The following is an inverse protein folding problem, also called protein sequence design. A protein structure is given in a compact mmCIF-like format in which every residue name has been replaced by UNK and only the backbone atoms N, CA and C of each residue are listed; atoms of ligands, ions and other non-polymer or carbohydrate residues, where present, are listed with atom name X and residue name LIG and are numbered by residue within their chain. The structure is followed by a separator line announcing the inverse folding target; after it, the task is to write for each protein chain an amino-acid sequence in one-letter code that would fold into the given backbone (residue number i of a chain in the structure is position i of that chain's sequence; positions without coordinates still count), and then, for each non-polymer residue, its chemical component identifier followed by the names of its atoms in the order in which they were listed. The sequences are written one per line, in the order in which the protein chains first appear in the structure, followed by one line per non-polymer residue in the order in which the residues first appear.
data_IF_655599880608
#
_entry.id   IF_655599880608
#
_cell.length_a   1.000
_cell.length_b   1.000
_cell.length_c   1.000
_cell.angle_alpha   90.00
_cell.angle_beta   90.00
_cell.angle_gamma   90.00
#
_symmetry.space_group_name_H-M   'P 1'
#
loop_
_entity.id
_entity.type
_entity.pdbx_description
1 polymer ?
#
# COMPACT_ATOMS: atom_id res chain seq x y z
N UNK A 1 -2.40 -7.88 20.82
CA UNK A 1 -2.09 -6.73 21.19
C UNK A 1 -1.22 -6.00 20.31
N UNK A 2 -1.92 -4.31 19.73
CA UNK A 2 -0.78 -4.00 19.14
C UNK A 2 -0.42 -3.13 20.20
N UNK A 3 0.82 -2.54 19.89
CA UNK A 3 1.98 -1.69 20.84
C UNK A 3 2.03 -0.47 19.81
N UNK A 4 1.20 0.82 20.39
CA UNK A 4 2.00 1.52 19.49
C UNK A 4 3.21 2.20 19.78
N UNK A 5 3.97 2.04 18.96
CA UNK A 5 5.53 2.41 18.97
C UNK A 5 5.55 4.37 19.36
N UNK A 6 5.98 4.98 20.76
CA UNK A 6 5.60 6.17 20.75
C UNK A 6 6.13 6.90 19.72
N UNK A 7 5.83 8.39 20.33
CA UNK A 7 6.67 9.60 19.54
C UNK A 7 7.95 9.59 20.34
N UNK A 8 9.06 9.27 19.17
CA UNK A 8 10.38 10.26 19.63
C UNK A 8 10.47 11.53 18.26
N UNK A 9 10.69 12.31 19.79
CA UNK A 9 10.33 13.47 18.47
C UNK A 9 12.23 13.79 18.66
N UNK A 10 13.25 14.21 17.25
CA UNK A 10 14.06 14.67 17.59
C UNK A 10 13.88 16.19 17.05
N UNK A 11 13.92 17.33 17.83
CA UNK A 11 13.50 18.42 17.25
C UNK A 11 14.84 19.20 16.24
N UNK A 12 14.79 19.59 14.94
CA UNK A 12 15.72 20.54 14.55
C UNK A 12 14.90 21.31 13.74
N UNK A 13 14.79 23.03 14.50
CA UNK A 13 13.75 23.90 13.48
C UNK A 13 14.44 24.26 12.08
N UNK A 14 14.48 23.66 11.22
CA UNK A 14 13.90 24.12 9.74
C UNK A 14 12.60 24.14 9.00
N UNK A 15 12.25 25.90 9.02
CA UNK A 15 11.03 25.59 8.19
C UNK A 15 10.12 24.61 7.35
N UNK A 16 9.10 24.28 7.50
CA UNK A 16 8.47 23.65 6.17
C UNK A 16 7.08 23.49 6.16
N UNK A 17 6.50 24.22 5.18
CA UNK A 17 5.05 24.03 5.06
C UNK A 17 4.65 22.79 4.54
N UNK A 18 5.08 21.52 5.17
CA UNK A 18 4.86 19.86 4.32
C UNK A 18 4.49 19.30 6.04
N UNK A 19 3.41 19.35 6.46
CA UNK A 19 3.23 17.77 7.80
C UNK A 19 3.17 16.54 6.84
N UNK A 20 4.37 16.05 7.27
CA UNK A 20 4.61 14.50 6.81
C UNK A 20 3.85 14.02 7.81
N UNK A 21 2.52 12.89 7.16
CA UNK A 21 2.05 11.68 8.80
C UNK A 21 2.78 10.84 8.42
N UNK A 22 2.89 9.91 9.92
CA UNK A 22 3.65 8.59 9.41
C UNK A 22 2.93 7.81 10.65
N UNK A 23 2.80 6.54 10.02
CA UNK A 23 2.04 5.36 10.97
C UNK A 23 2.84 4.18 10.73
N UNK A 24 3.35 3.50 11.94
CA UNK A 24 3.90 2.05 12.13
C UNK A 24 3.19 1.14 12.85
N UNK A 25 2.89 0.08 12.17
CA UNK A 25 2.48 -1.47 12.50
C UNK A 25 3.72 -2.34 12.86
N UNK A 26 3.68 -3.42 13.64
CA UNK A 26 4.63 -4.18 13.51
C UNK A 26 3.88 -5.63 14.12
N UNK A 27 3.92 -6.48 13.59
CA UNK A 27 3.42 -7.98 14.18
C UNK A 27 4.50 -9.01 14.16
N UNK A 28 4.82 -9.81 14.97
CA UNK A 28 5.44 -11.55 15.69
C UNK A 28 5.23 -12.27 14.12
N UNK A 29 5.68 -13.01 14.20
CA UNK A 29 5.79 -14.18 13.56
C UNK A 29 4.41 -14.90 13.70
N UNK A 30 3.02 -15.26 12.89
CA UNK A 30 2.09 -15.29 13.02
C UNK A 30 1.07 -14.31 13.11
N UNK A 31 1.43 -13.50 13.55
CA UNK A 31 0.24 -12.39 14.38
C UNK A 31 -0.31 -11.52 13.28
N UNK A 32 0.36 -11.41 12.09
CA UNK A 32 -0.19 -10.40 11.01
C UNK A 32 -1.47 -11.05 10.44
N UNK A 33 -2.21 -10.26 10.52
CA UNK A 33 -3.46 -10.22 9.30
C UNK A 33 -3.85 -9.10 8.37
N UNK A 34 -4.34 -9.34 7.43
CA UNK A 34 -4.89 -8.35 6.63
C UNK A 34 -5.49 -7.45 7.23
N UNK A 35 -6.86 -7.50 7.61
CA UNK A 35 -7.74 -7.34 8.50
C UNK A 35 -7.15 -6.18 9.41
N UNK A 36 -6.01 -6.35 10.65
CA UNK A 36 -5.68 -5.57 10.88
C UNK A 36 -5.02 -4.16 10.57
N UNK A 37 -4.38 -4.90 9.05
CA UNK A 37 -3.71 -4.16 8.50
C UNK A 37 -4.72 -3.12 7.35
N UNK A 38 -6.05 -3.34 7.36
CA UNK A 38 -6.99 -2.50 6.93
C UNK A 38 -7.61 -1.65 7.75
N UNK A 39 -7.53 -1.95 9.23
CA UNK A 39 -7.85 -1.10 10.58
C UNK A 39 -7.06 -0.12 10.38
N UNK A 40 -5.65 -0.24 10.69
CA UNK A 40 -4.84 0.30 10.71
C UNK A 40 -4.46 1.49 9.76
N UNK A 41 -4.86 1.00 8.27
CA UNK A 41 -4.69 2.55 7.40
C UNK A 41 -5.84 3.39 7.40
N UNK A 42 -7.12 2.49 7.79
CA UNK A 42 -8.47 3.24 7.76
C UNK A 42 -8.02 4.35 9.17
N UNK A 43 -8.13 3.66 10.12
CA UNK A 43 -7.47 4.72 11.17
C UNK A 43 -6.71 5.79 11.06
N UNK A 44 -5.59 5.25 10.26
CA UNK A 44 -4.88 6.43 9.75
C UNK A 44 -4.92 7.46 8.60
N UNK A 45 -6.07 6.91 7.74
CA UNK A 45 -6.30 7.68 6.90
C UNK A 45 -7.59 8.60 7.75
N UNK A 46 -8.13 8.89 8.59
CA UNK A 46 -9.00 9.18 9.19
C UNK A 46 -8.36 10.24 10.30
N UNK A 47 -7.04 9.74 10.54
CA UNK A 47 -7.11 11.07 12.12
C UNK A 47 -5.60 12.10 11.26
N UNK A 48 -5.63 11.66 9.98
CA UNK A 48 -4.08 12.66 9.60
C UNK A 48 -4.75 14.32 9.05
N UNK A 49 -4.04 14.65 10.20
CA UNK A 49 -3.80 16.69 9.42
C UNK A 49 -3.77 16.90 7.95
N UNK A 50 -4.87 16.99 7.38
CA UNK A 50 -4.90 17.09 6.16
C UNK A 50 -4.95 18.80 6.10
N UNK A 51 -3.88 19.43 5.11
CA UNK A 51 -3.82 20.71 4.68
C UNK A 51 -4.72 21.15 4.09
N UNK A 52 -5.97 21.98 4.95
CA UNK A 52 -7.29 22.53 3.66
C UNK A 52 -7.90 20.92 3.84
N UNK A 53 -9.42 21.17 3.25
CA UNK A 53 -10.59 19.88 3.29
C UNK A 53 -10.45 19.15 2.15
N UNK A 54 -9.53 18.97 1.44
CA UNK A 54 -9.57 17.58 0.69
C UNK A 54 -9.94 16.41 1.05
N UNK A 55 -11.14 15.93 0.98
CA UNK A 55 -11.62 14.93 1.54
C UNK A 55 -10.81 13.46 1.00
N UNK A 56 -9.97 12.91 1.52
CA UNK A 56 -8.99 11.33 1.01
C UNK A 56 -10.41 10.90 0.21
N UNK A 57 -10.33 10.90 -1.18
CA UNK A 57 -11.12 9.87 -2.28
C UNK A 57 -11.47 8.79 -1.91
N UNK A 58 -12.66 8.54 -1.62
CA UNK A 58 -13.03 7.34 -2.07
C UNK A 58 -12.33 6.12 -2.69
N UNK A 59 -12.14 6.73 -4.10
CA UNK A 59 -11.05 5.75 -4.69
C UNK A 59 -9.86 5.52 -4.35
N UNK A 60 -9.22 6.53 -3.36
CA UNK A 60 -7.60 6.11 -3.13
C UNK A 60 -8.26 4.98 -1.80
N UNK A 61 -8.96 5.56 -0.73
CA UNK A 61 -9.22 5.09 0.35
C UNK A 61 -9.51 3.05 -0.43
N UNK A 62 -10.02 2.89 -1.20
CA UNK A 62 -10.27 1.40 -1.88
C UNK A 62 -8.92 1.17 -2.15
N UNK A 63 -8.67 1.69 -3.10
CA UNK A 63 -7.11 1.19 -3.64
C UNK A 63 -6.06 1.12 -2.70
N UNK A 64 -5.60 1.63 -2.01
CA UNK A 64 -5.22 1.96 -0.73
C UNK A 64 -5.46 0.57 0.29
N UNK A 65 -6.66 0.00 0.79
CA UNK A 65 -7.33 -1.24 0.90
C UNK A 65 -6.81 -2.49 0.63
N UNK A 66 -6.54 -2.44 -0.83
CA UNK A 66 -6.50 -3.40 -1.77
C UNK A 66 -4.90 -3.55 -1.67
N UNK A 67 -4.18 -2.49 -1.90
CA UNK A 67 -2.65 -2.71 -1.75
C UNK A 67 -2.32 -3.04 -0.38
N UNK A 68 -3.01 -2.53 0.58
CA UNK A 68 -2.53 -3.26 1.91
C UNK A 68 -2.90 -4.39 2.30
N UNK A 69 -4.03 -4.98 1.76
CA UNK A 69 -4.28 -6.42 1.93
C UNK A 69 -3.62 -7.42 1.03
N UNK A 70 -3.08 -6.82 -0.34
CA UNK A 70 -2.28 -7.79 -1.41
C UNK A 70 -0.83 -8.13 -0.72
N UNK A 71 0.12 -6.34 0.11
CA UNK A 71 1.12 -6.66 0.27
C UNK A 71 1.64 -7.55 1.77
N UNK A 72 0.34 -7.21 2.60
CA UNK A 72 0.26 -8.10 3.87
C UNK A 72 0.23 -9.60 3.66
N UNK A 73 -0.75 -9.91 2.33
CA UNK A 73 -1.31 -11.01 2.24
C UNK A 73 0.24 -11.93 1.90
N UNK A 74 1.19 -11.17 0.54
CA UNK A 74 2.31 -11.72 -0.04
C UNK A 74 3.48 -11.90 1.18
N UNK A 75 3.44 -11.40 2.46
CA UNK A 75 4.34 -11.48 3.35
C UNK A 75 4.16 -12.44 4.33
N UNK A 76 2.32 -12.50 4.78
CA UNK A 76 2.32 -13.75 5.58
C UNK A 76 2.42 -14.91 4.97
N UNK A 77 1.96 -15.30 3.22
CA UNK A 77 1.75 -16.39 2.73
C UNK A 77 3.43 -16.96 2.18
N UNK A 78 4.43 -15.91 2.38
CA UNK A 78 5.57 -15.78 1.59
C UNK A 78 6.60 -15.85 2.48
N UNK A 79 6.94 -15.02 3.99
CA UNK A 79 7.71 -14.74 4.45
C UNK A 79 7.21 -14.98 5.83
N UNK A 80 7.73 -16.72 6.43
CA UNK A 80 7.93 -16.61 7.49
C UNK A 80 8.39 -15.74 8.44
N UNK A 81 7.96 -14.99 9.61
CA UNK A 81 8.30 -14.32 10.26
C UNK A 81 7.74 -12.65 10.55
N UNK A 82 8.38 -11.85 11.40
CA UNK A 82 7.99 -10.64 11.55
C UNK A 82 7.88 -9.87 10.37
N UNK A 83 6.38 -8.87 10.26
CA UNK A 83 5.96 -8.46 9.43
C UNK A 83 5.97 -6.78 9.46
N UNK A 84 6.39 -5.63 8.87
CA UNK A 84 5.95 -4.52 9.83
C UNK A 84 4.69 -4.00 8.16
N UNK A 85 4.08 -2.79 8.60
CA UNK A 85 3.35 -2.00 7.89
C UNK A 85 3.72 -0.74 8.26
N UNK A 86 4.15 0.34 7.83
CA UNK A 86 4.63 1.39 7.33
C UNK A 86 3.43 2.31 6.72
N UNK A 87 2.59 3.33 7.01
CA UNK A 87 2.18 4.52 6.32
C UNK A 87 2.70 5.27 6.18
N UNK A 88 3.05 6.39 5.13
CA UNK A 88 3.34 7.62 5.00
C UNK A 88 2.30 8.94 4.30
N UNK A 89 1.84 9.89 4.53
CA UNK A 89 1.53 10.57 3.62
C UNK A 89 2.26 11.90 4.29
N UNK A 90 2.60 12.06 2.22
CA UNK A 90 3.23 13.59 2.19
C UNK A 90 3.30 14.20 0.97
N UNK A 91 2.83 15.61 0.79
CA UNK A 91 2.66 15.84 -0.54
C UNK A 91 1.27 15.51 -1.99
N UNK A 92 0.61 15.27 -0.91
CA UNK A 92 -0.64 14.39 -1.54
C UNK A 92 -0.57 13.24 -2.41
N UNK A 93 0.87 12.39 -1.63
CA UNK A 93 0.96 11.38 -1.69
C UNK A 93 1.02 10.42 -0.79
N UNK A 94 0.16 9.08 -0.96
CA UNK A 94 0.32 8.25 0.13
C UNK A 94 1.24 6.52 0.23
N UNK A 95 2.15 6.83 0.84
CA UNK A 95 3.35 5.61 0.62
C UNK A 95 2.61 4.40 1.38
N UNK A 96 2.73 3.08 1.14
CA UNK A 96 2.21 1.97 1.93
C UNK A 96 3.68 1.41 2.05
N UNK A 97 4.32 0.71 2.64
CA UNK A 97 5.59 0.06 3.05
C UNK A 97 5.18 -1.18 3.87
N UNK A 98 5.17 -2.48 3.00
CA UNK A 98 5.60 -3.54 3.95
C UNK A 98 6.68 -4.19 3.88
N UNK A 99 7.40 -4.29 4.88
CA UNK A 99 8.70 -5.25 5.30
C UNK A 99 8.28 -6.61 5.68
N UNK A 100 9.11 -7.36 5.19
CA UNK A 100 8.99 -8.64 5.50
C UNK A 100 10.39 -9.39 5.52
N UNK A 101 10.51 -10.81 6.27
CA UNK A 101 11.88 -10.95 6.05
C UNK A 101 12.69 -12.16 4.85
N UNK A 102 11.60 -12.01 3.69
CA UNK A 102 11.57 -13.00 2.60
C UNK A 102 12.71 -12.46 1.65
N UNK A 103 14.10 -12.62 1.59
CA UNK A 103 15.13 -11.67 0.57
C UNK A 103 14.46 -12.24 -0.62
N UNK A 104 13.22 -12.98 -1.35
CA UNK A 104 12.71 -12.66 -2.51
C UNK A 104 12.40 -12.05 -2.93
N UNK A 105 12.79 -11.71 -4.47
CA UNK A 105 12.18 -10.81 -5.34
C UNK A 105 10.74 -11.48 -5.63
N UNK A 106 9.91 -10.00 -5.56
CA UNK A 106 8.21 -10.22 -5.33
C UNK A 106 8.07 -10.35 -6.93
N UNK A 107 8.07 -11.53 -7.43
CA UNK A 107 7.56 -12.21 -8.96
C UNK A 107 6.44 -11.84 -9.32
N UNK A 108 6.18 -10.56 -10.47
CA UNK A 108 4.60 -10.44 -11.21
C UNK A 108 4.40 -11.30 -12.09
N UNK A 109 4.05 -12.23 -11.53
CA UNK A 109 3.32 -13.82 -12.50
C UNK A 109 2.54 -13.20 -13.53
N UNK A 110 2.65 -13.49 -14.51
CA UNK A 110 1.68 -13.46 -16.09
C UNK A 110 0.39 -14.06 -15.50
N UNK A 111 -0.79 -13.52 -15.54
CA UNK A 111 -1.92 -13.78 -15.08
C UNK A 111 -2.24 -14.85 -15.82
N UNK A 112 -2.56 -16.16 -15.06
CA UNK A 112 -3.28 -17.13 -15.75
C UNK A 112 -4.69 -17.22 -15.25
N UNK A 113 -5.57 -17.15 -15.72
CA UNK A 113 -7.19 -16.96 -15.67
C UNK A 113 -7.66 -18.01 -15.14
N UNK A 114 -7.53 -18.86 -15.36
CA UNK A 114 -7.57 -20.47 -14.39
C UNK A 114 -6.88 -20.49 -13.08
N UNK A 115 -5.62 -19.61 -12.67
CA UNK A 115 -4.82 -19.95 -11.39
C UNK A 115 -6.00 -19.50 -10.01
N UNK A 116 -5.92 -20.39 -9.21
CA UNK A 116 -5.85 -19.64 -7.89
C UNK A 116 -4.74 -18.96 -7.45
N UNK A 117 -4.89 -17.74 -7.02
CA UNK A 117 -3.99 -16.98 -6.80
C UNK A 117 -2.85 -15.76 -7.71
N UNK A 118 -2.01 -15.15 -7.27
CA UNK A 118 -0.86 -14.58 -7.33
C UNK A 118 -1.28 -13.19 -8.94
N UNK A 119 -2.31 -13.13 -8.35
CA UNK A 119 -2.56 -11.60 -9.09
C UNK A 119 -2.59 -10.37 -8.29
N UNK A 120 -2.25 -10.41 -7.09
CA UNK A 120 -1.96 -9.38 -5.74
C UNK A 120 -1.20 -8.56 -6.43
N UNK A 121 0.01 -8.84 -6.78
CA UNK A 121 1.11 -8.08 -7.35
C UNK A 121 0.55 -7.23 -8.55
N UNK A 122 -0.06 -7.50 -9.20
CA UNK A 122 -0.56 -6.95 -10.64
C UNK A 122 -1.38 -5.90 -10.12
N UNK A 123 -2.37 -6.37 -9.38
CA UNK A 123 -3.32 -5.11 -8.68
C UNK A 123 -2.64 -4.07 -8.21
N UNK A 124 -2.03 -4.72 -7.12
CA UNK A 124 -1.54 -3.54 -6.96
C UNK A 124 -0.31 -2.56 -7.84
N UNK A 125 0.20 -3.00 -8.78
CA UNK A 125 1.02 -2.28 -10.08
C UNK A 125 -0.40 -1.44 -10.56
N UNK A 126 -1.17 -2.10 -10.85
CA UNK A 126 -2.09 -1.46 -11.64
C UNK A 126 -3.15 -0.38 -10.83
N UNK A 127 -2.93 -0.02 -9.49
CA UNK A 127 -3.81 0.89 -8.64
C UNK A 127 -2.73 1.68 -8.05
N UNK A 128 -1.26 1.21 -8.11
CA UNK A 128 -0.45 2.43 -7.52
C UNK A 128 0.56 3.22 -9.00
N UNK A 129 0.81 4.43 -8.44
CA UNK A 129 1.36 5.10 -9.86
C UNK A 129 2.96 4.11 -9.67
N UNK A 130 3.49 3.83 -8.75
CA UNK A 130 5.21 3.38 -8.55
C UNK A 130 4.97 2.53 -7.39
N UNK A 131 5.57 1.19 -7.66
CA UNK A 131 5.89 0.56 -6.83
C UNK A 131 7.28 0.51 -6.85
N UNK A 132 8.15 -0.03 -5.35
CA UNK A 132 9.89 0.13 -5.76
C UNK A 132 9.60 -1.08 -4.59
N UNK A 133 10.55 -1.57 -4.75
CA UNK A 133 11.34 -3.06 -3.66
C UNK A 133 12.78 -2.50 -3.74
N UNK A 134 12.64 -2.97 -2.42
CA UNK A 134 14.30 -2.92 -1.93
C UNK A 134 15.00 -3.87 -1.16
N UNK A 135 15.93 -4.34 -0.82
CA UNK A 135 16.64 -5.56 -0.56
C UNK A 135 16.94 -4.83 0.92
N UNK A 136 17.05 -5.71 2.11
CA UNK A 136 17.53 -5.25 3.31
C UNK A 136 18.37 -6.13 3.79
N UNK A 137 19.37 -5.87 5.30
CA UNK A 137 20.01 -6.95 5.24
C UNK A 137 19.19 -8.28 6.39
N UNK A 138 17.80 -8.35 6.49
CA UNK A 138 16.88 -8.98 6.46
C UNK A 138 15.74 -9.17 5.69
N UNK A 139 15.39 -9.64 4.97
CA UNK A 139 14.13 -9.47 3.80
C UNK A 139 14.64 -8.17 3.06
N UNK A 140 12.99 -7.74 3.12
CA UNK A 140 12.97 -7.21 1.97
C UNK A 140 11.98 -5.84 2.47
N UNK A 141 12.11 -4.37 1.58
CA UNK A 141 11.07 -3.53 1.90
C UNK A 141 10.27 -3.51 0.37
N UNK A 142 8.93 -3.80 0.36
CA UNK A 142 8.07 -3.42 -0.61
C UNK A 142 7.40 -1.75 -0.65
N UNK A 143 7.46 -0.59 -1.38
CA UNK A 143 6.93 0.67 -1.07
C UNK A 143 6.00 0.50 -2.39
N UNK A 144 4.04 0.41 -2.27
CA UNK A 144 3.60 1.28 -3.38
C UNK A 144 3.24 2.58 -3.25
N UNK A 145 3.11 3.16 -3.95
CA UNK A 145 2.59 4.89 -3.98
C UNK A 145 1.27 5.19 -5.02
N UNK A 146 0.29 6.08 -4.03
CA UNK A 146 -0.78 6.08 -4.90
C UNK A 146 -1.16 8.02 -4.43
N UNK A 147 -1.45 8.30 -5.41
CA UNK A 147 -1.41 9.52 -5.37
C UNK A 147 -3.14 10.40 -5.42
N UNK A 148 -3.50 11.50 -4.30
CA UNK A 148 -4.39 12.04 -3.94
C UNK A 148 -5.43 12.73 -5.12
N UNK A 149 -4.60 12.93 -5.63
CA UNK A 149 -5.50 13.18 -7.22
C UNK A 149 -5.97 11.77 -8.03
N UNK A 150 -7.74 12.62 -8.53
CA UNK A 150 -7.67 11.15 -9.24
C UNK A 150 -7.07 10.67 -10.42
N UNK A 151 -6.83 9.51 -10.02
CA UNK A 151 -6.27 8.85 -10.92
C UNK A 151 -7.29 8.27 -12.12
N UNK A 152 -7.49 9.44 -13.57
CA UNK A 152 -8.46 8.81 -14.16
C UNK A 152 -8.16 7.54 -15.27
N UNK A 153 -8.67 6.22 -14.13
CA UNK A 153 -8.53 5.08 -14.87
C UNK A 153 -9.53 4.68 -15.22
N UNK A 154 -10.14 5.57 -16.63
CA UNK A 154 -11.36 5.71 -17.45
C UNK A 154 -10.96 5.07 -18.71
N UNK A 155 -11.52 3.17 -18.30
CA UNK A 155 -11.77 2.36 -19.65
C UNK A 155 -11.04 2.30 -20.99
N UNK A 156 -9.83 1.57 -20.86
CA UNK A 156 -9.63 1.33 -22.07
C UNK A 156 -9.60 -0.50 -22.39
N UNK A 157 -11.39 -0.47 -22.86
CA UNK A 157 -12.19 -1.78 -22.77
C UNK A 157 -13.46 -1.43 -23.64
N UNK A 158 -14.27 -0.36 -24.22
CA UNK A 158 -15.18 -0.13 -24.63
C UNK A 158 -15.02 0.72 -26.23
N UNK A 159 -14.48 -0.18 -27.08
CA UNK A 159 -14.66 0.44 -28.34
C UNK A 159 -14.05 -0.73 -29.15
N UNK A 160 -15.37 -1.82 -29.23
CA UNK A 160 -14.90 -2.77 -30.52
C UNK A 160 -16.13 -3.14 -30.70
N UNK A 161 -17.18 -1.70 -31.56
CA UNK A 161 -18.28 -1.54 -32.18
C UNK A 161 -17.88 -3.06 -33.24
N UNK A 162 -18.36 -4.06 -33.73
CA UNK A 162 -18.96 -4.56 -34.16
C UNK A 162 -19.67 -4.63 -35.21
N UNK A 163 -19.08 -3.72 -36.31
CA UNK A 163 -20.40 -3.84 -37.39
C UNK A 163 -20.83 -5.03 -37.24
N UNK A 164 -22.24 -4.65 -37.41
CA UNK A 164 -22.88 -6.02 -38.43
C UNK A 164 -22.99 -5.34 -39.93
N UNK A 165 -22.35 -6.31 -40.35
CA UNK A 165 -22.95 -6.40 -42.34
C UNK A 165 -23.63 -8.20 -42.19
N UNK A 166 -24.57 -8.30 -42.59
CA UNK A 166 -25.10 -8.00 -43.58
C UNK A 166 -25.10 -8.99 -44.90
#
# INVERSE_FOLDING_TARGET
MVLPLGKQAADRPGADEHATLRFGAAWADGAASAVDARLALRAFLAHGPHPAPALIPASLAMDAELVVSELVTNAIRHAPGPCELILRLFRGKLAITVRDTSAEQPAVQKGDRFRVGGHGLRLVHTVSDRVAVAPRARGKQITAYLRLAPNDHVNAGADRTVLAAG
#
